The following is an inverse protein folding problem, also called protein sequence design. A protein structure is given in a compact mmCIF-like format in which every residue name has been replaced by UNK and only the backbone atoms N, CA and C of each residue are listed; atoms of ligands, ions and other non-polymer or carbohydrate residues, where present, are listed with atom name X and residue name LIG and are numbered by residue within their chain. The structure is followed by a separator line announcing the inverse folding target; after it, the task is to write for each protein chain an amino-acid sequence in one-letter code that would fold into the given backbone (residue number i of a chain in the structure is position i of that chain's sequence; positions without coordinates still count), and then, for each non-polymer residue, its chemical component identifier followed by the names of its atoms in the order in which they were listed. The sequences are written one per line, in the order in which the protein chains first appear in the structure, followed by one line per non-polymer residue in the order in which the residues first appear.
data_IF_927612012567
#
_entry.id   IF_927612012567
#
_cell.length_a   1.000
_cell.length_b   1.000
_cell.length_c   1.000
_cell.angle_alpha   90.00
_cell.angle_beta   90.00
_cell.angle_gamma   90.00
#
_symmetry.space_group_name_H-M   'P 1'
#
loop_
_entity.id
_entity.type
_entity.pdbx_description
1 polymer ?
#
# COMPACT_ATOMS: atom_id res chain seq x y z
N UNK A 1 -18.90 5.70 10.83
CA UNK A 1 -19.75 6.54 9.56
C UNK A 1 -20.29 5.02 9.31
N UNK A 2 -22.24 4.98 8.73
CA UNK A 2 -22.38 4.05 8.14
C UNK A 2 -22.16 4.04 6.50
N UNK A 3 -21.85 2.96 5.95
CA UNK A 3 -21.53 2.17 4.88
C UNK A 3 -22.90 3.12 4.01
N UNK A 4 -22.17 3.31 2.63
CA UNK A 4 -23.10 3.60 1.57
C UNK A 4 -24.36 2.49 1.58
N UNK A 5 -25.22 3.09 1.26
CA UNK A 5 -26.01 2.21 0.58
C UNK A 5 -25.48 1.03 -1.28
N UNK A 6 -25.90 -0.11 -1.55
CA UNK A 6 -25.26 -0.49 -2.80
C UNK A 6 -25.02 0.56 -3.91
N UNK A 7 -26.74 1.31 -3.53
CA UNK A 7 -26.63 2.07 -5.03
C UNK A 7 -26.40 3.73 -5.06
N UNK A 8 -25.79 3.66 -3.71
CA UNK A 8 -24.94 5.15 -3.45
C UNK A 8 -23.45 5.30 -4.15
N UNK A 9 -23.20 3.91 -3.97
CA UNK A 9 -21.34 4.31 -4.63
C UNK A 9 -21.54 3.90 -5.94
N UNK A 10 -20.92 4.81 -6.86
CA UNK A 10 -20.78 5.04 -8.11
C UNK A 10 -19.78 5.88 -8.95
N UNK A 11 -19.35 5.75 -10.03
CA UNK A 11 -18.14 5.93 -10.88
C UNK A 11 -18.36 7.98 -10.59
N UNK A 12 -17.62 8.44 -10.08
CA UNK A 12 -17.53 9.82 -9.86
C UNK A 12 -18.27 10.02 -8.85
N UNK A 13 -18.52 9.30 -7.52
CA UNK A 13 -18.86 9.83 -6.14
C UNK A 13 -17.95 10.51 -5.52
N UNK A 14 -17.76 11.89 -5.44
CA UNK A 14 -17.21 12.86 -4.85
C UNK A 14 -16.84 11.93 -3.04
N UNK A 15 -15.67 11.45 -2.72
CA UNK A 15 -15.91 11.30 -0.86
C UNK A 15 -15.34 12.80 -0.55
N UNK A 16 -14.76 13.94 -1.04
CA UNK A 16 -14.26 15.09 -0.67
C UNK A 16 -12.54 15.15 0.01
N UNK A 17 -12.49 15.93 0.41
CA UNK A 17 -11.21 16.88 0.74
C UNK A 17 -10.70 17.02 2.04
N UNK A 18 -9.05 16.32 2.12
CA UNK A 18 -8.84 16.63 3.77
C UNK A 18 -7.50 17.04 3.46
N UNK A 19 -7.21 18.42 4.17
CA UNK A 19 -6.18 18.93 4.72
C UNK A 19 -4.90 18.55 5.84
N UNK A 20 -3.73 18.56 5.31
CA UNK A 20 -3.03 17.99 6.35
C UNK A 20 -1.18 18.74 6.30
N UNK A 21 -1.09 19.41 7.34
CA UNK A 21 0.54 19.73 7.55
C UNK A 21 0.99 18.07 8.01
N UNK A 22 2.07 18.24 7.05
CA UNK A 22 2.88 17.00 7.27
C UNK A 22 3.75 17.27 7.95
N UNK A 23 3.45 16.94 9.11
CA UNK A 23 4.80 17.34 10.23
C UNK A 23 5.87 16.19 10.50
N UNK A 24 6.81 17.09 10.98
CA UNK A 24 7.97 16.32 11.81
C UNK A 24 7.50 14.64 12.29
N UNK A 25 6.62 15.13 13.31
CA UNK A 25 5.86 14.08 13.93
C UNK A 25 5.41 12.87 13.66
N UNK A 26 4.23 13.51 12.52
CA UNK A 26 3.90 12.36 10.91
C UNK A 26 4.71 11.56 10.31
N UNK A 27 6.02 11.79 10.41
CA UNK A 27 6.64 11.58 9.73
C UNK A 27 8.12 10.42 10.39
N UNK A 28 7.88 10.45 12.02
CA UNK A 28 8.49 9.86 12.13
C UNK A 28 7.71 8.42 13.14
N UNK A 29 6.33 9.39 13.32
CA UNK A 29 4.79 8.00 13.60
C UNK A 29 5.17 6.64 12.08
N UNK A 30 4.91 7.65 10.82
CA UNK A 30 5.13 6.58 10.00
C UNK A 30 6.69 5.74 10.00
N UNK A 31 7.77 6.33 10.11
CA UNK A 31 9.23 5.62 10.07
C UNK A 31 9.51 4.43 11.10
N UNK A 32 8.67 4.81 12.21
CA UNK A 32 8.37 4.18 13.48
C UNK A 32 7.77 2.72 13.33
N UNK A 33 6.60 3.39 12.42
CA UNK A 33 5.91 2.08 12.42
C UNK A 33 6.36 0.89 11.40
N UNK A 34 6.74 1.67 10.33
CA UNK A 34 7.39 0.25 9.43
C UNK A 34 8.88 0.49 9.21
N UNK A 35 9.78 1.13 10.31
CA UNK A 35 10.90 0.84 10.60
C UNK A 35 12.17 0.86 9.64
N UNK A 36 11.44 1.82 8.61
CA UNK A 36 11.73 2.89 7.82
C UNK A 36 12.38 4.36 8.08
N UNK A 37 13.77 4.21 8.75
CA UNK A 37 14.38 5.66 8.95
C UNK A 37 15.39 6.22 7.92
N UNK A 38 15.04 6.38 7.08
CA UNK A 38 15.62 7.07 5.80
C UNK A 38 16.39 8.22 6.36
N UNK A 39 17.81 8.79 6.36
CA UNK A 39 18.37 10.21 6.70
C UNK A 39 17.48 11.12 5.81
N UNK A 40 16.92 11.12 4.56
CA UNK A 40 16.13 12.36 4.12
C UNK A 40 14.68 12.46 4.75
N UNK A 41 14.48 11.87 5.77
CA UNK A 41 13.31 11.81 7.00
C UNK A 41 13.33 12.97 7.79
N UNK A 42 14.79 12.92 8.25
CA UNK A 42 14.91 13.57 9.39
C UNK A 42 16.50 14.64 9.08
N UNK A 43 16.53 14.73 7.82
CA UNK A 43 17.81 15.53 8.15
C UNK A 43 17.92 16.08 6.36
N UNK A 44 18.98 16.78 5.92
CA UNK A 44 19.08 17.18 4.17
C UNK A 44 18.74 16.40 3.36
N UNK A 45 17.94 16.55 2.27
CA UNK A 45 17.64 15.91 1.00
C UNK A 45 17.71 16.34 -0.16
N UNK A 46 17.65 15.55 -1.70
CA UNK A 46 18.28 16.16 -2.42
C UNK A 46 17.41 17.30 -2.69
N UNK A 47 16.23 17.72 -2.32
CA UNK A 47 15.22 18.14 -2.42
C UNK A 47 15.23 19.70 -1.42
N UNK A 48 16.38 19.98 -0.83
CA UNK A 48 16.98 21.24 -0.03
C UNK A 48 16.42 21.09 1.27
N UNK A 49 14.85 20.23 1.42
CA UNK A 49 14.61 20.17 3.33
C UNK A 49 14.48 18.51 3.36
N UNK A 50 14.18 18.33 4.38
CA UNK A 50 13.12 16.54 4.63
C UNK A 50 12.52 16.33 4.13
N UNK A 51 12.49 15.11 3.61
CA UNK A 51 11.16 14.82 2.57
C UNK A 51 10.44 13.53 3.74
N UNK A 52 9.11 13.63 3.47
CA UNK A 52 8.52 13.03 3.62
C UNK A 52 8.37 11.07 3.37
N UNK A 53 8.01 10.06 3.63
CA UNK A 53 7.93 8.96 3.23
C UNK A 53 7.51 8.67 2.03
N UNK A 54 7.72 8.39 0.84
CA UNK A 54 7.22 7.96 -0.11
C UNK A 54 5.69 7.89 -0.40
N UNK A 55 5.18 7.11 0.39
CA UNK A 55 3.71 6.58 0.92
C UNK A 55 3.47 7.42 2.43
N UNK A 56 3.86 8.20 2.96
CA UNK A 56 3.47 9.03 3.87
C UNK A 56 1.64 8.91 4.59
N UNK A 57 0.99 8.70 3.62
CA UNK A 57 -0.17 9.04 3.88
C UNK A 57 -1.08 7.75 3.18
N UNK A 58 -0.50 6.36 3.84
CA UNK A 58 -0.43 5.03 2.68
C UNK A 58 -2.07 4.70 3.09
N UNK A 59 -2.77 4.85 4.38
CA UNK A 59 -4.12 4.62 4.48
C UNK A 59 -5.30 5.71 4.51
N UNK A 60 -4.62 6.55 3.96
CA UNK A 60 -6.29 7.71 3.11
C UNK A 60 -7.44 7.77 3.14
N UNK A 61 -7.31 6.46 2.15
CA UNK A 61 -8.17 5.74 1.63
C UNK A 61 -9.32 5.19 2.41
N UNK A 62 -8.97 5.00 3.63
CA UNK A 62 -9.74 4.09 4.79
C UNK A 62 -10.00 5.57 6.09
N UNK A 63 -9.86 6.83 5.67
CA UNK A 63 -9.88 7.50 6.63
C UNK A 63 -11.44 8.13 6.39
N UNK A 64 -12.54 8.01 5.09
CA UNK A 64 -14.11 8.36 4.68
C UNK A 64 -14.22 6.88 4.31
N UNK A 65 -15.04 6.00 4.73
CA UNK A 65 -15.62 4.71 4.26
C UNK A 65 -16.86 5.16 3.02
N UNK A 66 -17.30 6.17 3.15
CA UNK A 66 -18.72 5.83 2.02
C UNK A 66 -18.53 5.65 0.64
N UNK A 67 -17.36 5.37 0.12
CA UNK A 67 -17.18 4.32 -1.34
C UNK A 67 -16.97 2.80 -0.85
N UNK A 68 -17.41 2.18 0.18
CA UNK A 68 -17.74 1.01 0.91
C UNK A 68 -19.17 0.44 0.38
N UNK A 69 -19.29 -0.53 -0.30
CA UNK A 69 -20.24 -1.16 0.50
C UNK A 69 -20.81 -1.84 0.75
N UNK A 70 -21.78 -1.92 1.40
CA UNK A 70 -22.55 -2.76 2.63
C UNK A 70 -21.70 -3.90 3.45
N UNK A 71 -21.66 -4.79 2.45
CA UNK A 71 -21.01 -6.11 3.05
C UNK A 71 -19.50 -5.95 3.35
N UNK A 72 -19.07 -5.63 4.60
CA UNK A 72 -18.01 -5.30 4.92
C UNK A 72 -17.02 -7.03 5.46
N UNK A 73 -18.08 -7.84 4.78
CA UNK A 73 -17.64 -9.28 5.64
C UNK A 73 -16.84 -9.96 3.70
N UNK A 74 -15.53 -10.24 3.83
CA UNK A 74 -14.91 -10.57 2.45
C UNK A 74 -14.93 -9.46 1.90
N UNK A 75 -14.54 -8.40 2.22
CA UNK A 75 -14.69 -7.25 1.97
C UNK A 75 -12.80 -7.24 1.59
N UNK A 76 -11.76 -7.33 0.48
CA UNK A 76 -9.91 -7.17 0.62
C UNK A 76 -9.74 -6.16 -0.22
N UNK A 77 -9.03 -5.72 0.34
CA UNK A 77 -7.76 -4.94 -0.46
C UNK A 77 -7.46 -5.47 -1.71
N UNK A 78 -7.12 -5.68 -2.90
CA UNK A 78 -7.44 -6.66 -3.70
C UNK A 78 -5.81 -5.55 -4.56
N UNK A 79 -5.74 -4.65 -4.74
CA UNK A 79 -5.00 -4.22 -5.49
C UNK A 79 -4.62 -3.27 -5.30
N UNK A 80 -3.31 -2.15 -4.88
CA UNK A 80 -3.26 -1.05 -4.96
C UNK A 80 -2.04 -0.50 -5.95
N UNK A 81 -2.09 0.94 -6.68
CA UNK A 81 -1.24 1.33 -7.25
C UNK A 81 -0.96 2.85 -6.53
N UNK A 82 0.39 3.22 -7.00
CA UNK A 82 0.73 4.68 -6.45
C UNK A 82 1.46 5.10 -7.61
N UNK A 83 1.35 6.37 -8.09
CA UNK A 83 2.23 7.12 -8.39
C UNK A 83 2.74 8.49 -7.78
N UNK A 84 4.42 8.60 -7.92
CA UNK A 84 5.30 10.35 -7.28
C UNK A 84 5.11 10.78 -8.29
N UNK A 85 4.71 11.72 -7.89
CA UNK A 85 5.13 13.33 -9.20
C UNK A 85 6.23 14.33 -8.96
N UNK A 86 5.96 14.06 -7.66
CA UNK A 86 7.15 15.27 -6.63
C UNK A 86 7.25 15.12 -4.98
N UNK A 87 8.07 15.19 -4.88
CA UNK A 87 8.17 14.72 -3.14
C UNK A 87 7.56 15.25 -1.86
N UNK A 88 6.93 15.36 -1.12
CA UNK A 88 6.26 15.86 -0.21
C UNK A 88 7.10 16.37 1.12
N UNK A 89 7.17 17.21 1.01
CA UNK A 89 8.26 17.92 2.02
C UNK A 89 8.17 17.97 3.33
N UNK A 90 8.53 18.08 4.46
CA UNK A 90 8.21 18.34 5.69
C UNK A 90 7.95 19.43 6.18
N UNK A 91 7.06 19.79 6.76
CA UNK A 91 6.03 21.18 7.03
C UNK A 91 5.20 21.73 6.13
N UNK A 92 5.20 20.98 4.79
CA UNK A 92 4.41 21.38 3.70
C UNK A 92 2.69 20.97 3.70
N UNK A 93 1.76 21.94 4.02
CA UNK A 93 0.35 21.35 3.77
C UNK A 93 -0.16 20.92 2.53
N UNK A 94 -0.88 19.92 2.32
CA UNK A 94 -1.16 18.50 1.30
C UNK A 94 -2.19 18.92 1.68
N UNK A 95 -3.55 18.72 0.39
CA UNK A 95 -4.89 18.68 0.48
C UNK A 95 -5.34 16.88 -0.28
N UNK A 96 -5.62 16.10 0.40
CA UNK A 96 -5.92 14.89 0.08
C UNK A 96 -7.52 14.76 -0.71
N UNK A 97 -7.76 14.43 -1.94
CA UNK A 97 -8.61 14.48 -2.51
C UNK A 97 -9.18 13.24 -3.25
N UNK A 98 -10.51 12.86 -2.56
CA UNK A 98 -10.52 11.35 -2.63
C UNK A 98 -12.39 11.03 -3.67
N UNK A 99 -11.90 10.67 -4.77
CA UNK A 99 -13.52 10.05 -5.82
C UNK A 99 -13.35 8.80 -6.38
N UNK A 100 -14.41 7.79 -6.67
CA UNK A 100 -14.65 6.92 -6.65
C UNK A 100 -14.64 6.85 -8.08
N UNK A 101 -13.11 6.23 -9.08
CA UNK A 101 -13.35 6.41 -10.29
C UNK A 101 -13.06 4.89 -11.33
N UNK A 102 -13.71 3.82 -10.51
CA UNK A 102 -13.67 3.33 -11.67
C UNK A 102 -15.24 2.02 -10.51
N UNK A 103 -15.63 0.76 -11.28
CA UNK A 103 -16.76 0.08 -10.11
C UNK A 103 -16.62 -0.96 -11.37
N UNK A 104 -16.52 -2.05 -11.28
CA UNK A 104 -16.39 -3.55 -12.03
C UNK A 104 -16.38 -4.68 -11.09
N UNK A 105 -17.50 -5.68 -12.22
CA UNK A 105 -17.43 -7.37 -11.81
C UNK A 105 -16.18 -8.03 -12.05
N UNK A 106 -15.91 -8.49 -11.05
CA UNK A 106 -14.79 -9.44 -11.71
C UNK A 106 -14.82 -10.99 -10.36
N UNK A 107 -14.74 -11.93 -11.38
CA UNK A 107 -14.83 -13.70 -10.42
C UNK A 107 -15.73 -13.61 -9.30
N UNK A 108 -17.15 -13.02 -9.37
CA UNK A 108 -17.91 -12.82 -8.66
C UNK A 108 -18.04 -12.21 -7.62
N UNK A 109 -17.26 -10.85 -7.71
CA UNK A 109 -17.01 -10.20 -6.53
C UNK A 109 -17.22 -8.56 -7.63
N UNK A 110 -17.78 -7.69 -6.59
CA UNK A 110 -17.97 -6.19 -7.00
C UNK A 110 -16.59 -5.57 -6.69
N UNK A 111 -15.61 -4.76 -7.20
CA UNK A 111 -14.65 -4.07 -7.31
C UNK A 111 -15.11 -2.33 -7.45
N UNK A 112 -14.66 -1.73 -6.00
CA UNK A 112 -14.78 -0.37 -6.25
C UNK A 112 -13.18 0.12 -6.05
N UNK A 113 -13.14 1.03 -7.63
CA UNK A 113 -11.74 1.67 -7.29
C UNK A 113 -11.78 3.47 -7.17
N UNK A 114 -11.18 3.14 -5.58
CA UNK A 114 -11.15 4.74 -5.11
C UNK A 114 -9.70 5.35 -5.32
N UNK A 115 -9.84 6.75 -5.91
CA UNK A 115 -8.43 7.00 -5.77
C UNK A 115 -8.28 8.36 -4.88
N UNK A 116 -7.24 8.50 -4.47
CA UNK A 116 -6.91 9.96 -3.97
C UNK A 116 -5.82 10.47 -4.53
N UNK A 117 -5.40 11.73 -4.67
CA UNK A 117 -4.38 13.13 -5.34
C UNK A 117 -4.47 13.62 -3.97
N UNK A 118 -3.19 13.79 -4.02
CA UNK A 118 -2.25 14.18 -2.93
C UNK A 118 -1.92 15.52 -3.69
N UNK A 119 -2.47 16.94 -3.28
CA UNK A 119 -1.93 18.11 -3.59
C UNK A 119 -1.63 19.10 -2.96
N UNK A 120 -0.48 19.65 -3.35
CA UNK A 120 0.43 20.27 -2.39
C UNK A 120 -0.02 21.74 -2.47
N UNK A 121 0.19 22.55 -1.80
CA UNK A 121 0.16 24.20 -1.24
C UNK A 121 0.31 25.06 -2.64
N UNK A 122 0.89 24.58 -3.67
CA UNK A 122 1.17 25.34 -5.18
C UNK A 122 0.13 24.60 -6.22
N UNK A 123 -0.70 24.03 -5.69
CA UNK A 123 -1.68 23.36 -7.00
C UNK A 123 -1.31 22.12 -7.34
N UNK A 124 -0.43 21.48 -7.15
CA UNK A 124 0.38 20.62 -8.25
C UNK A 124 0.14 19.33 -7.40
N UNK A 125 0.11 18.30 -7.84
CA UNK A 125 -0.09 16.82 -8.00
C UNK A 125 1.46 16.08 -6.94
N UNK A 126 1.05 15.73 -5.92
CA UNK A 126 2.56 14.89 -5.34
C UNK A 126 2.41 13.52 -5.31
N UNK A 127 1.07 12.84 -5.02
CA UNK A 127 1.16 11.63 -4.94
C UNK A 127 -0.52 11.42 -5.97
N UNK A 128 -0.20 10.12 -6.38
CA UNK A 128 -1.70 9.88 -6.91
C UNK A 128 -1.82 8.23 -6.43
N UNK A 129 -2.89 8.05 -5.36
CA UNK A 129 -2.88 6.34 -4.97
C UNK A 129 -4.44 5.71 -5.48
N UNK A 130 -4.52 4.67 -5.98
CA UNK A 130 -5.74 3.96 -6.64
C UNK A 130 -5.99 2.70 -5.21
N UNK A 131 -7.02 2.39 -5.16
CA UNK A 131 -7.15 1.18 -4.04
C UNK A 131 -8.32 0.31 -5.15
N UNK A 132 -7.93 -0.55 -5.29
CA UNK A 132 -9.16 -1.55 -5.63
C UNK A 132 -9.86 -2.52 -4.68
N UNK A 133 -10.89 -2.20 -3.86
CA UNK A 133 -11.27 -2.64 -3.06
C UNK A 133 -12.47 -3.89 -3.81
N UNK A 134 -11.96 -4.99 -3.00
CA UNK A 134 -13.38 -6.12 -3.95
C UNK A 134 -14.23 -6.45 -2.69
N UNK A 135 -15.41 -6.76 -3.54
CA UNK A 135 -16.54 -7.09 -2.50
C UNK A 135 -17.38 -8.11 -2.52
N UNK A 136 -17.98 -8.67 -2.21
CA UNK A 136 -18.55 -9.89 -1.96
C UNK A 136 -19.97 -9.35 -2.69
N UNK A 137 -20.50 -10.14 -3.54
CA UNK A 137 -21.62 -9.61 -4.21
C UNK A 137 -22.91 -9.80 -3.64
N UNK A 138 -22.90 -11.31 -2.76
CA UNK A 138 -24.37 -11.25 -2.24
C UNK A 138 -23.85 -11.80 -0.61
N UNK A 139 -24.83 -11.20 0.10
CA UNK A 139 -25.02 -11.59 1.54
C UNK A 139 -24.72 -12.73 2.19
N UNK A 140 -24.36 -13.80 1.27
CA UNK A 140 -24.16 -15.21 1.76
C UNK A 140 -22.84 -14.79 2.85
N UNK A 141 -23.31 -14.78 4.05
CA UNK A 141 -22.79 -14.55 5.50
C UNK A 141 -22.17 -15.49 5.80
N UNK A 142 -21.21 -16.15 4.78
CA UNK A 142 -19.79 -17.48 5.30
C UNK A 142 -18.85 -16.88 5.13
N UNK A 143 -18.46 -15.71 5.56
CA UNK A 143 -17.20 -15.04 5.99
C UNK A 143 -16.12 -16.09 5.91
N UNK A 144 -15.58 -16.28 4.58
CA UNK A 144 -14.28 -16.55 4.14
C UNK A 144 -13.40 -16.42 5.06
N UNK A 145 -12.82 -17.49 5.83
CA UNK A 145 -11.85 -17.03 6.53
C UNK A 145 -10.90 -17.27 6.20
N UNK A 146 -9.79 -16.26 6.32
CA UNK A 146 -8.45 -16.79 5.31
C UNK A 146 -7.88 -17.28 6.40
N UNK A 147 -7.77 -18.61 6.27
CA UNK A 147 -6.91 -19.40 7.42
C UNK A 147 -5.61 -19.87 6.61
N UNK A 148 -4.71 -20.03 8.09
CA UNK A 148 -3.22 -20.29 7.70
C UNK A 148 -3.45 -21.98 6.76
N UNK A 149 -4.54 -22.70 7.38
CA UNK A 149 -4.48 -23.63 6.24
C UNK A 149 -4.96 -23.53 4.90
N UNK A 150 -5.92 -22.72 4.52
CA UNK A 150 -6.18 -22.12 3.37
C UNK A 150 -5.62 -21.80 2.28
N UNK A 151 -3.94 -20.73 2.95
CA UNK A 151 -3.53 -20.37 2.25
C UNK A 151 -2.22 -21.77 1.74
N UNK A 152 -2.17 -22.55 2.26
CA UNK A 152 -1.47 -23.72 1.85
C UNK A 152 -2.23 -25.00 0.94
N UNK A 153 -3.46 -25.26 0.86
CA UNK A 153 -4.20 -24.89 -0.09
C UNK A 153 -4.84 -24.39 -1.61
N UNK A 154 -4.63 -23.40 -1.32
CA UNK A 154 -4.93 -22.04 -2.68
C UNK A 154 -3.71 -22.67 -3.62
N UNK A 155 -3.12 -23.24 -3.21
CA UNK A 155 -2.17 -23.58 -4.60
C UNK A 155 -1.54 -23.23 -5.48
N UNK A 156 -1.83 -21.27 -5.42
CA UNK A 156 -1.26 -20.75 -6.19
C UNK A 156 0.22 -19.80 -5.69
N UNK A 157 1.00 -20.94 -6.03
CA UNK A 157 2.85 -20.38 -6.19
C UNK A 157 2.31 -19.20 -6.94
N UNK A 158 2.45 -18.18 -7.12
CA UNK A 158 3.08 -17.35 -7.54
C UNK A 158 4.54 -17.38 -8.05
N UNK A 159 4.26 -17.35 -9.09
CA UNK A 159 6.13 -17.43 -9.93
C UNK A 159 6.79 -15.95 -9.99
N UNK A 160 7.44 -15.75 -9.19
CA UNK A 160 8.20 -14.63 -9.03
C UNK A 160 9.86 -14.63 -9.30
N UNK A 161 10.32 -13.61 -9.95
CA UNK A 161 11.61 -13.58 -10.25
C UNK A 161 12.26 -14.30 -10.87
N UNK A 162 11.34 -14.87 -11.75
CA UNK A 162 11.70 -16.15 -13.15
C UNK A 162 12.04 -15.06 -14.01
N UNK A 163 12.80 -15.69 -15.14
CA UNK A 163 13.64 -15.26 -16.61
C UNK A 163 14.23 -14.11 -16.52
N UNK A 164 15.06 -13.30 -17.27
CA UNK A 164 16.48 -12.73 -17.63
C UNK A 164 16.37 -11.57 -16.46
N UNK A 165 17.12 -11.16 -15.27
CA UNK A 165 17.20 -10.00 -14.11
C UNK A 165 18.14 -9.34 -15.17
N UNK A 166 18.42 -7.69 -14.86
CA UNK A 166 19.72 -7.14 -15.39
C UNK A 166 20.09 -6.78 -14.05
N UNK A 167 19.04 -7.12 -13.05
CA UNK A 167 19.88 -6.39 -11.58
C UNK A 167 18.56 -6.72 -10.37
N UNK A 168 19.26 -7.78 -9.53
CA UNK A 168 18.75 -8.14 -8.40
C UNK A 168 18.92 -6.41 -7.46
N UNK A 169 17.10 -6.09 -6.49
CA UNK A 169 18.09 -5.42 -5.54
C UNK A 169 17.83 -5.75 -3.80
N UNK A 170 19.03 -5.29 -3.64
CA UNK A 170 19.10 -5.93 -2.04
C UNK A 170 18.11 -6.00 -1.31
N UNK A 171 17.77 -7.08 -0.48
CA UNK A 171 16.61 -7.19 -0.28
C UNK A 171 16.18 -6.67 1.38
N UNK A 172 15.19 -6.60 1.46
CA UNK A 172 15.13 -5.71 2.93
C UNK A 172 13.96 -7.32 4.05
N UNK A 173 14.48 -7.27 4.95
CA UNK A 173 14.02 -8.20 5.44
C UNK A 173 13.34 -7.60 7.20
N UNK A 174 12.13 -7.83 7.22
CA UNK A 174 11.43 -7.16 8.43
C UNK A 174 10.54 -8.67 9.13
N UNK A 175 10.57 -8.25 10.60
CA UNK A 175 9.71 -9.12 11.67
C UNK A 175 8.79 -8.43 11.90
N UNK A 176 7.52 -8.72 11.72
CA UNK A 176 6.35 -7.91 12.06
C UNK A 176 6.26 -7.99 13.41
N UNK A 177 6.30 -7.31 14.50
CA UNK A 177 5.78 -7.63 15.57
C UNK A 177 4.77 -6.89 16.09
N UNK A 178 4.08 -7.24 17.18
CA UNK A 178 3.04 -6.27 18.04
C UNK A 178 3.15 -5.23 17.69
N UNK A 179 4.56 -4.32 17.52
CA UNK A 179 4.44 -2.60 18.27
C UNK A 179 3.97 -2.46 16.45
N UNK A 180 4.45 -3.03 15.67
CA UNK A 180 4.44 -2.53 14.48
C UNK A 180 3.04 -2.16 13.92
N UNK A 181 1.84 -3.32 14.30
CA UNK A 181 1.29 -3.62 13.98
C UNK A 181 0.18 -2.52 14.66
N UNK A 182 0.24 -1.97 15.61
CA UNK A 182 -0.45 -0.80 16.73
C UNK A 182 -0.03 0.31 16.08
N UNK A 183 1.29 0.94 15.67
CA UNK A 183 1.87 1.71 15.26
C UNK A 183 1.44 1.98 13.55
N UNK A 184 0.80 1.26 13.44
CA UNK A 184 0.77 1.29 11.44
C UNK A 184 -0.87 1.33 11.50
N UNK A 185 -1.93 0.77 12.45
CA UNK A 185 -3.40 0.61 12.32
C UNK A 185 -3.89 1.15 13.13
N UNK A 186 -3.03 1.39 14.40
CA UNK A 186 -3.90 1.89 15.80
C UNK A 186 -4.47 3.35 15.53
N UNK A 187 -4.39 4.25 16.60
CA UNK A 187 -4.44 3.72 18.20
C UNK A 187 -5.60 2.58 18.22
N UNK A 188 -6.81 2.41 18.08
CA UNK A 188 -8.15 1.88 18.34
C UNK A 188 -7.50 0.61 18.29
N UNK A 189 -8.16 -0.71 19.14
CA UNK A 189 -8.33 -1.57 18.84
C UNK A 189 -8.98 -2.34 17.57
N UNK A 190 -8.25 -3.13 16.98
CA UNK A 190 -9.36 -4.04 15.44
C UNK A 190 -8.68 -5.16 15.30
N UNK A 191 -8.96 -5.57 14.31
CA UNK A 191 -8.41 -6.72 14.07
C UNK A 191 -6.73 -6.86 13.19
N UNK A 192 -6.12 -5.46 13.10
CA UNK A 192 -5.25 -5.32 12.81
C UNK A 192 -3.98 -5.16 14.08
N UNK A 193 -4.51 -4.94 15.14
CA UNK A 193 -3.64 -4.70 16.07
C UNK A 193 -4.05 -4.93 17.77
N UNK A 194 -5.12 -6.30 17.86
CA UNK A 194 -5.59 -6.54 18.25
C UNK A 194 -6.37 -8.43 17.97
N UNK A 195 -5.86 -9.16 19.21
CA UNK A 195 -6.39 -10.44 18.88
C UNK A 195 -7.42 -11.04 19.25
N UNK A 196 -8.32 -10.50 19.85
CA UNK A 196 -9.41 -10.74 20.53
C UNK A 196 -10.27 -10.17 19.21
N UNK A 197 -9.76 -9.17 19.01
CA UNK A 197 -10.61 -8.72 17.51
C UNK A 197 -10.55 -9.23 16.69
N UNK A 198 -9.77 -10.00 16.05
CA UNK A 198 -9.09 -10.54 14.72
C UNK A 198 -9.82 -11.76 14.89
N UNK A 199 -9.71 -12.77 16.27
CA UNK A 199 -10.63 -13.94 16.56
C UNK A 199 -12.38 -14.09 16.32
N UNK A 200 -12.61 -12.52 16.64
CA UNK A 200 -13.97 -12.20 16.53
C UNK A 200 -14.94 -12.48 15.14
N UNK A 201 -13.80 -12.39 14.12
CA UNK A 201 -13.50 -11.92 12.49
C UNK A 201 -13.40 -13.57 11.84
N UNK A 202 -13.10 -14.78 12.76
CA UNK A 202 -12.57 -15.74 12.66
C UNK A 202 -11.29 -16.20 12.37
N UNK A 203 -10.50 -14.91 12.10
CA UNK A 203 -8.80 -14.97 12.25
C UNK A 203 -8.41 -15.17 13.59
N UNK A 204 -7.26 -16.62 12.57
CA UNK A 204 -6.23 -17.25 13.78
C UNK A 204 -5.20 -16.25 14.77
N UNK A 205 -4.98 -15.16 13.86
CA UNK A 205 -3.78 -14.34 14.51
C UNK A 205 -4.65 -12.62 13.89
N UNK A 206 -3.65 -11.62 14.67
CA UNK A 206 -3.49 -10.55 13.96
C UNK A 206 -3.36 -10.69 12.45
N UNK A 207 -4.03 -10.34 11.43
CA UNK A 207 -3.80 -9.94 10.65
C UNK A 207 -3.03 -8.34 10.31
N UNK A 208 -1.50 -8.69 9.31
CA UNK A 208 -0.90 -7.63 9.20
C UNK A 208 -1.64 -6.60 8.19
N UNK A 209 -1.82 -5.02 8.34
CA UNK A 209 -2.81 -4.56 7.32
C UNK A 209 -1.89 -4.28 6.03
N UNK A 210 -2.11 -4.84 4.79
CA UNK A 210 -1.81 -5.12 3.82
C UNK A 210 -0.92 -4.37 3.24
N UNK A 211 -1.00 -2.89 3.37
CA UNK A 211 -0.36 -1.50 2.88
C UNK A 211 1.15 -1.55 3.20
N UNK A 212 1.03 -2.20 4.48
CA UNK A 212 2.31 -2.56 5.33
C UNK A 212 3.63 -3.13 4.59
N UNK A 213 3.06 -3.91 3.70
CA UNK A 213 4.09 -4.65 2.86
C UNK A 213 3.84 -3.84 1.52
N UNK A 214 3.25 -2.95 1.03
CA UNK A 214 3.31 -2.03 -0.11
C UNK A 214 4.39 -0.48 0.89
N UNK A 215 4.51 -0.09 1.60
CA UNK A 215 5.11 0.44 2.47
C UNK A 215 6.82 -0.12 2.58
N UNK A 216 7.06 -1.36 2.55
CA UNK A 216 8.39 -1.41 2.41
C UNK A 216 8.83 -1.86 0.86
N UNK A 217 7.60 -2.38 0.12
CA UNK A 217 8.42 -2.43 -1.55
C UNK A 217 8.65 -0.66 -1.40
N UNK A 218 7.88 0.61 -1.28
CA UNK A 218 8.23 1.74 -1.28
C UNK A 218 9.67 2.09 -0.78
N UNK A 219 9.86 1.55 0.53
CA UNK A 219 11.28 1.74 1.04
C UNK A 219 12.43 1.17 -0.10
N UNK A 220 12.48 -0.40 -0.58
CA UNK A 220 13.07 -0.54 -1.29
C UNK A 220 13.65 0.35 -2.31
N UNK A 221 12.71 0.38 -3.06
CA UNK A 221 12.53 1.75 -4.02
C UNK A 221 13.11 2.97 -3.74
N UNK A 222 12.78 3.02 -2.72
CA UNK A 222 13.92 4.79 -2.45
C UNK A 222 15.04 4.20 -2.27
N UNK A 223 15.46 3.13 -1.39
CA UNK A 223 17.03 2.96 -1.30
C UNK A 223 17.80 2.62 -2.88
N UNK A 224 17.09 2.33 -3.75
CA UNK A 224 17.63 1.81 -4.73
C UNK A 224 17.81 3.56 -6.30
N UNK A 225 16.79 3.88 -5.59
CA UNK A 225 16.39 5.09 -6.76
C UNK A 225 16.46 6.29 -6.54
N UNK A 226 16.49 6.49 -5.21
CA UNK A 226 16.14 8.13 -4.52
C UNK A 226 15.21 9.16 -4.69
N UNK A 227 15.74 9.49 -5.70
CA UNK A 227 14.88 10.85 -5.94
C UNK A 227 13.92 10.80 -7.06
N UNK A 228 14.50 9.72 -8.03
CA UNK A 228 14.10 9.23 -8.96
C UNK A 228 12.75 8.24 -8.45
N UNK A 229 12.78 7.71 -7.42
CA UNK A 229 11.68 7.12 -6.89
C UNK A 229 10.43 8.23 -6.64
N UNK A 230 10.82 9.42 -5.89
CA UNK A 230 10.08 10.48 -5.39
C UNK A 230 9.67 11.43 -6.67
N UNK A 231 10.03 11.67 -7.84
CA UNK A 231 9.85 12.61 -9.43
C UNK A 231 9.54 11.43 -10.48
N UNK A 232 8.17 10.22 -10.11
CA UNK A 232 8.44 9.85 -10.86
C UNK A 232 7.77 8.10 -11.18
N UNK A 233 7.95 7.55 -9.86
CA UNK A 233 8.00 6.37 -8.99
C UNK A 233 6.61 5.95 -9.45
N UNK A 234 6.58 4.89 -9.82
CA UNK A 234 5.37 3.98 -10.20
C UNK A 234 5.37 2.32 -9.42
N UNK A 235 3.92 2.64 -9.23
CA UNK A 235 4.27 0.60 -8.39
C UNK A 235 2.26 0.10 -8.48
N UNK A 236 2.50 -0.72 -8.92
CA UNK A 236 0.99 -1.38 -9.16
C UNK A 236 1.38 -3.00 -8.77
N UNK A 237 0.65 -3.21 -7.26
CA UNK A 237 0.60 -4.44 -6.79
C UNK A 237 -0.82 -5.33 -6.40
N UNK A 238 -0.56 -6.31 -6.45
CA UNK A 238 -1.50 -7.53 -5.73
C UNK A 238 -1.30 -7.82 -4.67
N UNK A 239 -2.29 -7.71 -3.41
CA UNK A 239 -2.16 -8.29 -2.26
C UNK A 239 -2.94 -9.49 -2.30
N UNK A 240 -1.93 -10.92 -1.95
CA UNK A 240 -2.94 -11.75 -2.68
C UNK A 240 -2.72 -12.91 -1.63
N UNK A 241 -1.68 -12.93 -0.08
CA UNK A 241 -1.94 -13.61 0.90
C UNK A 241 -2.05 -12.48 2.24
N UNK A 242 -2.21 -13.41 3.30
CA UNK A 242 -2.06 -12.65 4.37
C UNK A 242 -1.27 -12.34 4.73
N UNK A 243 -0.43 -11.62 5.45
CA UNK A 243 0.96 -11.50 6.51
C UNK A 243 0.06 -11.36 7.98
N UNK A 244 0.79 -12.45 8.64
CA UNK A 244 0.53 -12.46 10.27
C UNK A 244 1.30 -11.60 11.33
N UNK A 245 0.66 -11.37 12.49
CA UNK A 245 1.51 -11.21 12.97
C UNK A 245 2.79 -11.88 13.77
N UNK A 246 3.92 -11.57 13.64
CA UNK A 246 5.02 -12.66 14.29
C UNK A 246 5.62 -12.89 13.51
N UNK A 247 5.65 -12.48 11.70
CA UNK A 247 6.26 -13.29 10.72
C UNK A 247 6.78 -12.47 10.37
N UNK A 248 7.90 -13.54 9.60
CA UNK A 248 9.04 -12.70 9.07
C UNK A 248 8.41 -12.19 7.72
N UNK A 249 8.95 -11.01 7.02
CA UNK A 249 8.57 -10.87 5.13
C UNK A 249 9.87 -10.42 4.92
N UNK A 250 10.19 -11.08 3.33
CA UNK A 250 11.27 -10.52 2.82
C UNK A 250 10.81 -9.77 1.70
N UNK A 251 11.42 -7.94 1.28
CA UNK A 251 11.27 -7.50 0.20
C UNK A 251 12.09 -7.84 -0.74
N UNK A 252 10.84 -8.19 -1.61
CA UNK A 252 12.16 -8.44 -3.22
C UNK A 252 12.24 -7.44 -4.64
N UNK A 253 13.12 -6.75 -5.26
CA UNK A 253 12.70 -6.43 -6.36
C UNK A 253 14.27 -6.64 -7.43
N UNK A 254 13.63 -7.41 -8.74
CA UNK A 254 14.11 -7.69 -9.92
C UNK A 254 13.89 -6.24 -11.27
N UNK A 255 14.96 -5.85 -11.56
CA UNK A 255 15.28 -4.77 -13.13
C UNK A 255 15.23 -5.57 -14.08
N UNK A 256 13.95 -5.24 -14.81
CA UNK A 256 13.72 -6.42 -16.15
C UNK A 256 14.03 -5.66 -17.27
N UNK A 257 14.13 -4.20 -17.41
CA UNK A 257 14.21 -3.66 -18.32
C UNK A 257 14.17 -2.41 -18.04
N UNK A 258 15.29 -1.67 -18.84
CA UNK A 258 15.44 -0.06 -18.66
C UNK A 258 14.87 0.09 -20.46
N UNK A 259 14.19 1.49 -19.92
CA UNK A 259 13.60 2.17 -21.38
C UNK A 259 14.01 3.72 -21.40
N UNK A 260 14.46 4.32 -22.04
CA UNK A 260 14.60 5.66 -22.33
C UNK A 260 12.90 6.70 -22.03
N UNK A 261 13.65 7.62 -21.01
CA UNK A 261 12.97 8.64 -20.46
C UNK A 261 13.47 9.61 -21.08
N UNK A 262 13.38 10.90 -22.22
CA UNK A 262 14.00 12.16 -22.13
C UNK A 262 15.49 11.66 -22.57
N UNK A 263 16.24 12.20 -21.98
CA UNK A 263 17.68 12.53 -21.60
C UNK A 263 18.27 11.29 -20.26
N UNK A 264 16.98 10.82 -20.03
CA UNK A 264 17.17 9.98 -18.64
C UNK A 264 16.68 8.03 -19.17
N UNK A 265 16.84 7.33 -18.19
CA UNK A 265 16.38 6.11 -18.18
C UNK A 265 15.25 5.87 -16.92
N UNK A 266 14.33 4.75 -17.77
CA UNK A 266 13.83 4.18 -16.53
C UNK A 266 13.88 2.84 -16.41
N UNK A 267 13.41 2.49 -15.07
CA UNK A 267 13.90 1.50 -14.60
C UNK A 267 12.48 0.80 -14.51
N UNK A 268 12.16 -0.73 -15.06
CA UNK A 268 11.01 -1.21 -15.10
C UNK A 268 11.46 -2.48 -14.04
N UNK A 269 11.01 -2.81 -13.15
CA UNK A 269 10.77 -4.24 -12.35
C UNK A 269 9.55 -4.59 -11.53
N UNK A 270 10.04 -5.87 -11.67
CA UNK A 270 9.03 -7.02 -10.41
C UNK A 270 8.92 -6.94 -9.62
N UNK A 271 8.15 -6.51 -8.89
CA UNK A 271 8.36 -6.33 -6.94
C UNK A 271 7.59 -7.38 -6.32
N UNK A 272 8.01 -8.07 -4.87
CA UNK A 272 7.25 -8.89 -4.42
C UNK A 272 7.87 -8.63 -2.53
N UNK A 273 7.07 -8.98 -2.21
CA UNK A 273 7.07 -9.99 -0.76
C UNK A 273 6.83 -11.11 -0.27
N UNK A 274 7.76 -11.32 0.44
CA UNK A 274 7.64 -13.26 0.45
C UNK A 274 8.13 -13.58 2.20
N UNK A 275 7.40 -14.16 2.73
CA UNK A 275 7.23 -15.12 3.93
C UNK A 275 8.74 -15.73 4.10
N UNK A 276 9.09 -16.31 5.08
CA UNK A 276 10.00 -17.15 5.09
C UNK A 276 9.79 -18.39 4.55
N UNK A 277 8.57 -18.78 4.41
CA UNK A 277 8.11 -20.38 4.30
C UNK A 277 8.25 -20.63 2.30
N UNK A 278 8.27 -19.17 2.11
CA UNK A 278 8.23 -18.86 0.44
C UNK A 278 6.38 -18.34 -0.13
N UNK A 279 6.06 -18.41 0.99
CA UNK A 279 4.14 -17.78 0.58
C UNK A 279 4.84 -16.18 0.28
N UNK A 280 4.31 -16.01 -0.88
CA UNK A 280 3.96 -14.33 -1.69
C UNK A 280 2.96 -13.66 -1.08
N UNK A 281 2.92 -12.65 -0.77
CA UNK A 281 1.94 -11.85 0.12
C UNK A 281 1.42 -10.66 -0.64
N UNK A 282 2.38 -10.33 -1.11
CA UNK A 282 1.75 -8.98 -1.94
C UNK A 282 3.01 -8.97 -3.46
N UNK A 283 2.77 -9.10 -4.41
CA UNK A 283 3.59 -9.01 -6.17
C UNK A 283 2.48 -8.44 -6.93
N UNK A 284 3.71 -7.31 -7.57
CA UNK A 284 3.37 -6.59 -8.89
C UNK A 284 4.45 -6.29 -9.65
N UNK A 285 4.37 -4.94 -9.98
CA UNK A 285 5.57 -4.08 -10.68
C UNK A 285 5.56 -3.22 -10.25
N UNK A 286 6.95 -2.15 -10.31
CA UNK A 286 7.15 -0.92 -10.35
C UNK A 286 8.29 -0.91 -11.30
N UNK A 287 8.09 0.91 -11.29
CA UNK A 287 9.25 1.66 -12.17
C UNK A 287 9.87 3.02 -11.38
N UNK A 288 10.72 3.45 -11.77
CA UNK A 288 11.60 5.14 -11.31
C UNK A 288 12.30 5.00 -12.26
N UNK A 289 12.60 6.49 -12.29
CA UNK A 289 13.78 7.15 -13.22
C UNK A 289 15.29 6.94 -12.23
N UNK A 290 16.21 6.49 -13.59
CA UNK A 290 17.27 6.57 -12.91
C UNK A 290 17.99 7.77 -13.27
N UNK A 291 18.19 8.26 -11.87
CA UNK A 291 18.82 9.71 -11.46
C UNK A 291 20.48 9.52 -11.66
#
# INVERSE_FOLDING_TARGET
MPNAAKDEVHVGLDCGSRDYLISPQMVREYADAVQDHHPWYFGSSPFGAPVAPGLIRHSEMYVDRRWYLPNIYGNLHAKQEWELFAPILVGEHITAHSLVIDRYLKRGRDYVVHEVLFIGDDGRVRLRSRTHQSFLLDSNVGGTVVGKEREKESGRRFEVGKGPALEDLAPLVKEVGPEMCVRFSGPGKNYHTDRDEAQKLGFPEVVVQGMMSVCFLSELMTQRFGAGWYCGGKMAVNLVNVLWQGETVTTHGVIKEFTPEGSRQRAHLEVWCQKADGTVITVGSASAVVV
#
